data_IF_135254108640
#
_entry.id   IF_135254108640
#
_cell.length_a   1.000
_cell.length_b   1.000
_cell.length_c   1.000
_cell.angle_alpha   90.00
_cell.angle_beta   90.00
_cell.angle_gamma   90.00
#
_symmetry.space_group_name_H-M   'P 1'
#
loop_
_entity.id
_entity.type
_entity.pdbx_description
1 polymer ?
#
# COMPACT_ATOMS: atom_id res chain seq x y z
N UNK A 1 21.81 1.81 -24.11
CA UNK A 1 21.90 1.99 -22.87
C UNK A 1 22.36 1.35 -21.57
N UNK A 2 22.82 1.68 -20.60
CA UNK A 2 23.75 0.65 -19.69
C UNK A 2 23.46 1.11 -18.21
N UNK A 3 23.19 0.85 -17.67
CA UNK A 3 22.95 0.84 -16.08
C UNK A 3 23.11 -0.15 -14.78
N UNK A 4 23.21 0.14 -13.73
CA UNK A 4 23.65 -0.87 -12.39
C UNK A 4 21.96 -1.64 -12.72
N UNK A 5 21.16 -0.78 -12.32
CA UNK A 5 19.60 -1.80 -11.64
C UNK A 5 18.77 -0.74 -12.77
N UNK A 6 18.35 -1.31 -13.63
CA UNK A 6 16.43 -0.92 -14.32
C UNK A 6 15.80 -1.46 -13.79
N UNK A 7 15.05 -0.19 -13.14
CA UNK A 7 13.41 -0.71 -12.26
C UNK A 7 12.39 0.21 -12.99
N UNK A 8 11.36 -0.97 -13.42
CA UNK A 8 10.44 -1.21 -13.96
C UNK A 8 9.23 -0.82 -12.67
N UNK A 9 8.74 0.40 -13.76
CA UNK A 9 7.41 1.25 -12.28
C UNK A 9 8.42 2.49 -12.04
N UNK A 10 7.38 3.76 -12.35
CA UNK A 10 7.66 4.65 -11.62
C UNK A 10 6.79 5.53 -10.36
N UNK A 11 5.98 4.29 -9.50
CA UNK A 11 4.86 4.32 -9.11
C UNK A 11 6.05 4.08 -7.53
N UNK A 12 5.50 4.43 -6.34
CA UNK A 12 6.08 5.08 -5.32
C UNK A 12 7.53 3.68 -5.20
N UNK A 13 7.16 2.98 -4.97
CA UNK A 13 8.16 1.68 -5.00
C UNK A 13 9.51 1.69 -5.57
N UNK A 14 9.08 1.78 -6.71
CA UNK A 14 10.37 2.13 -8.02
C UNK A 14 11.16 3.53 -8.12
N UNK A 15 10.03 4.46 -7.68
CA UNK A 15 10.77 6.17 -7.53
C UNK A 15 11.65 5.99 -5.81
N UNK A 16 11.11 5.41 -4.93
CA UNK A 16 11.59 5.37 -3.60
C UNK A 16 12.82 4.57 -4.05
N UNK A 17 12.83 3.09 -4.33
CA UNK A 17 14.13 2.77 -4.46
C UNK A 17 15.39 3.57 -5.75
N UNK A 18 15.02 3.99 -6.38
CA UNK A 18 15.56 5.29 -7.51
C UNK A 18 16.59 6.16 -6.47
N UNK A 19 15.84 6.77 -5.62
CA UNK A 19 16.13 7.99 -4.53
C UNK A 19 17.20 7.20 -3.73
N UNK A 20 17.31 5.71 -3.10
CA UNK A 20 17.78 5.22 -2.13
C UNK A 20 19.12 4.77 -2.93
N UNK A 21 18.83 4.13 -4.48
CA UNK A 21 20.30 3.93 -4.85
C UNK A 21 21.01 5.28 -5.11
N UNK A 22 20.53 6.06 -5.61
CA UNK A 22 21.01 7.35 -5.84
C UNK A 22 21.53 7.91 -4.56
N UNK A 23 21.48 7.86 -3.24
CA UNK A 23 22.26 7.87 -1.65
C UNK A 23 23.25 7.09 -1.85
N UNK A 24 22.94 5.87 -2.20
CA UNK A 24 24.09 4.67 -1.91
C UNK A 24 25.42 4.57 -3.03
N UNK A 25 25.17 5.86 -4.18
CA UNK A 25 26.09 5.99 -5.36
C UNK A 25 25.63 4.80 -6.89
N UNK A 26 25.16 4.26 -6.76
CA UNK A 26 24.31 3.20 -7.29
C UNK A 26 23.70 3.54 -8.93
N UNK A 27 24.07 3.66 -9.95
CA UNK A 27 23.29 4.52 -11.15
C UNK A 27 21.95 3.12 -11.27
N UNK A 28 20.57 4.04 -11.43
CA UNK A 28 19.73 3.33 -11.85
C UNK A 28 18.71 4.11 -13.13
N UNK A 29 18.19 3.43 -13.85
CA UNK A 29 16.87 3.86 -14.34
C UNK A 29 16.00 3.04 -14.61
N UNK A 30 14.27 4.10 -14.51
CA UNK A 30 13.40 3.83 -13.82
C UNK A 30 12.52 4.51 -15.62
N UNK A 31 11.93 2.83 -16.00
CA UNK A 31 11.02 2.93 -17.16
C UNK A 31 9.65 3.30 -16.02
N UNK A 32 8.90 4.21 -16.56
CA UNK A 32 7.33 4.26 -16.19
C UNK A 32 5.90 3.94 -17.74
N UNK A 33 5.34 3.32 -17.49
CA UNK A 33 4.39 3.19 -18.84
C UNK A 33 3.31 4.35 -19.49
N UNK A 34 3.00 4.73 -18.11
CA UNK A 34 2.41 6.39 -18.08
C UNK A 34 3.26 7.24 -18.01
N UNK A 35 2.60 8.50 -18.77
CA UNK A 35 2.92 9.49 -18.23
C UNK A 35 2.80 10.30 -16.89
N UNK A 36 3.82 10.92 -16.01
CA UNK A 36 3.60 11.76 -14.76
C UNK A 36 2.02 12.28 -14.77
N UNK A 37 1.29 12.89 -15.40
CA UNK A 37 -0.12 13.27 -14.90
C UNK A 37 -1.19 12.32 -14.42
N UNK A 38 -0.69 10.95 -15.52
CA UNK A 38 -1.64 10.10 -14.94
C UNK A 38 -1.28 8.80 -13.87
N UNK A 39 0.11 9.11 -13.66
CA UNK A 39 0.54 8.49 -12.14
C UNK A 39 0.13 9.49 -11.63
N UNK A 40 0.13 11.00 -11.04
CA UNK A 40 -0.31 11.86 -10.36
C UNK A 40 -1.78 11.65 -10.03
N UNK A 41 -2.85 11.32 -10.88
CA UNK A 41 -3.93 11.45 -11.05
C UNK A 41 -4.19 10.20 -10.56
N UNK A 42 -3.88 9.13 -10.04
CA UNK A 42 -4.14 8.29 -8.99
C UNK A 42 -4.37 8.36 -7.40
N UNK A 43 -5.56 8.87 -6.84
CA UNK A 43 -5.56 8.59 -6.08
C UNK A 43 -5.79 7.57 -5.03
N UNK A 44 -4.97 7.50 -4.26
CA UNK A 44 -5.08 6.35 -3.30
C UNK A 44 -4.61 6.56 -1.67
N UNK A 45 -5.05 5.62 -0.70
CA UNK A 45 -5.00 5.73 0.89
C UNK A 45 -3.23 6.00 0.65
N UNK A 46 -3.17 6.73 2.29
CA UNK A 46 -1.67 7.03 2.67
C UNK A 46 -2.00 6.90 4.07
N UNK A 47 -2.10 5.81 4.84
CA UNK A 47 -1.71 5.41 6.67
C UNK A 47 -0.05 5.18 5.70
N UNK A 48 0.75 5.53 6.89
CA UNK A 48 1.76 5.57 7.07
C UNK A 48 2.60 4.58 8.32
N UNK A 49 3.11 3.58 8.09
CA UNK A 49 3.67 2.89 9.34
C UNK A 49 4.55 3.77 10.01
N UNK A 50 4.93 3.67 10.90
CA UNK A 50 6.25 4.49 11.83
C UNK A 50 7.51 4.50 11.02
N UNK A 51 7.71 3.13 10.81
CA UNK A 51 8.88 2.69 9.91
C UNK A 51 9.06 3.18 8.14
N UNK A 52 7.58 3.29 7.92
CA UNK A 52 7.94 3.93 6.50
C UNK A 52 8.09 5.35 6.64
N UNK A 53 7.41 6.29 7.79
CA UNK A 53 7.77 7.94 8.03
C UNK A 53 9.46 7.67 8.21
N UNK A 54 9.75 6.71 8.64
CA UNK A 54 11.76 6.80 9.59
C UNK A 54 12.17 6.67 8.03
N UNK A 55 12.05 5.86 7.09
CA UNK A 55 12.56 5.94 5.81
C UNK A 55 12.24 7.14 4.90
N UNK A 56 10.96 7.43 4.82
CA UNK A 56 10.85 9.00 3.97
C UNK A 56 12.14 9.93 4.62
N UNK A 57 11.88 10.10 5.92
CA UNK A 57 12.45 11.29 6.76
C UNK A 57 14.13 10.39 6.33
N UNK A 58 14.29 9.61 6.55
CA UNK A 58 15.83 9.28 6.29
C UNK A 58 16.52 9.52 4.75
N UNK A 59 15.59 9.63 3.89
CA UNK A 59 15.85 9.72 2.29
C UNK A 59 15.71 10.91 2.01
N UNK A 60 15.13 11.97 2.70
CA UNK A 60 14.87 13.70 2.45
C UNK A 60 13.74 14.15 1.72
N UNK A 61 12.49 13.14 2.20
CA UNK A 61 11.19 12.98 1.70
C UNK A 61 10.66 13.53 2.87
N UNK A 62 11.07 14.03 4.07
CA UNK A 62 10.19 13.98 5.20
C UNK A 62 9.63 15.25 5.03
N UNK A 63 10.38 16.23 5.03
CA UNK A 63 9.86 17.73 4.94
C UNK A 63 8.39 18.46 4.88
N UNK A 64 7.92 17.99 3.55
CA UNK A 64 6.69 18.11 3.36
C UNK A 64 5.44 17.44 4.20
N UNK A 65 6.23 16.41 4.36
CA UNK A 65 5.44 15.16 5.18
C UNK A 65 5.07 15.69 6.81
N UNK A 66 5.61 15.97 6.80
CA UNK A 66 6.26 16.29 8.57
C UNK A 66 5.55 17.61 9.01
N UNK A 67 5.09 18.48 7.64
CA UNK A 67 4.83 19.70 7.92
C UNK A 67 3.05 19.71 7.62
N UNK A 68 2.58 18.66 6.76
CA UNK A 68 1.38 18.77 6.17
C UNK A 68 0.61 17.43 6.24
N UNK A 69 1.14 16.01 7.01
CA UNK A 69 0.92 15.30 7.92
C UNK A 69 0.23 15.20 8.92
N UNK A 70 -0.73 13.96 9.08
CA UNK A 70 -1.75 14.25 10.26
C UNK A 70 -1.34 12.58 10.90
N UNK A 71 -0.67 12.90 12.05
CA UNK A 71 -0.03 12.24 12.99
C UNK A 71 -1.31 11.62 14.13
N UNK A 72 -1.56 10.52 13.98
CA UNK A 72 -2.57 9.63 15.02
C UNK A 72 -1.81 8.93 15.60
N UNK A 73 -2.68 9.11 17.34
CA UNK A 73 -2.15 7.97 17.87
C UNK A 73 -2.91 6.90 18.18
N UNK A 74 -3.99 6.69 17.29
CA UNK A 74 -4.44 5.22 17.38
C UNK A 74 -5.86 5.41 16.18
N UNK A 75 -6.96 4.51 15.72
CA UNK A 75 -8.37 4.52 15.55
C UNK A 75 -9.38 3.48 16.05
N UNK A 76 -10.11 4.38 16.15
CA UNK A 76 -11.45 4.30 16.72
C UNK A 76 -12.30 2.82 15.81
N UNK A 77 -12.71 1.67 16.31
CA UNK A 77 -13.63 0.91 16.06
C UNK A 77 -15.42 1.09 16.38
N UNK A 78 -16.16 1.13 15.84
CA UNK A 78 -17.48 0.61 16.12
C UNK A 78 -18.03 -0.16 15.71
N UNK A 79 -19.30 -0.90 16.47
CA UNK A 79 -19.99 -1.74 16.10
C UNK A 79 -20.89 -2.23 17.14
N UNK A 80 -22.36 -3.14 16.77
CA UNK A 80 -23.23 -3.09 16.87
C UNK A 80 -24.72 -1.88 16.92
N UNK A 81 -23.58 -0.49 16.83
CA UNK A 81 -24.58 0.42 16.43
C UNK A 81 -24.47 1.68 17.73
N UNK A 82 -23.60 0.87 18.29
CA UNK A 82 -23.48 1.51 19.82
C UNK A 82 -22.12 1.62 20.63
N UNK A 83 -21.53 0.51 20.30
CA UNK A 83 -19.93 -0.08 20.95
C UNK A 83 -19.31 0.41 19.98
N UNK A 84 -17.81 1.18 20.89
CA UNK A 84 -16.88 1.56 20.15
C UNK A 84 -15.63 1.64 21.16
N UNK A 85 -14.80 1.20 20.81
CA UNK A 85 -12.95 0.92 21.30
C UNK A 85 -12.10 1.92 20.24
N UNK A 86 -11.50 2.13 20.86
CA UNK A 86 -10.09 3.06 20.28
C UNK A 86 -8.87 2.45 20.90
N UNK A 87 -8.00 1.63 19.36
CA UNK A 87 -7.18 1.42 19.86
C UNK A 87 -6.06 2.06 19.94
N UNK A 88 -5.68 2.76 20.79
CA UNK A 88 -4.53 3.74 21.41
C UNK A 88 -3.16 3.43 20.95
N UNK A 89 -2.40 3.29 19.87
CA UNK A 89 -1.21 2.67 19.31
C UNK A 89 -0.31 3.31 20.42
N UNK A 90 -0.28 4.94 20.61
CA UNK A 90 0.64 5.34 21.42
C UNK A 90 0.66 4.81 22.89
N UNK A 91 -0.73 4.37 23.33
CA UNK A 91 -0.36 3.83 25.32
C UNK A 91 0.02 2.56 24.79
N UNK A 92 -0.45 1.72 23.99
CA UNK A 92 -0.42 0.26 23.55
C UNK A 92 1.47 0.13 23.83
N UNK A 93 1.91 0.63 22.53
CA UNK A 93 3.53 -0.09 22.15
C UNK A 93 4.35 1.38 22.02
N UNK A 94 3.79 2.75 22.21
CA UNK A 94 4.76 3.63 22.52
C UNK A 94 4.95 4.28 20.56
N UNK A 95 3.94 3.86 19.96
CA UNK A 95 4.21 3.66 18.62
C UNK A 95 2.61 4.93 17.91
N UNK A 96 3.35 5.31 16.36
CA UNK A 96 2.32 6.24 16.31
C UNK A 96 2.29 6.22 14.80
N UNK A 97 1.13 6.17 13.94
CA UNK A 97 1.26 6.11 12.60
C UNK A 97 0.59 7.80 11.66
N UNK A 98 1.41 7.62 10.99
CA UNK A 98 0.82 9.45 9.99
C UNK A 98 -0.36 9.06 9.04
N UNK A 99 -1.20 9.89 8.42
CA UNK A 99 -1.63 10.15 7.33
C UNK A 99 -1.14 11.10 6.70
N UNK A 100 -0.75 10.65 5.69
CA UNK A 100 -0.16 11.63 4.26
C UNK A 100 -0.58 11.17 3.16
N UNK A 101 -0.86 11.92 2.03
CA UNK A 101 -1.33 10.95 0.96
C UNK A 101 -0.60 10.65 -0.27
N UNK A 102 -0.87 9.42 -0.44
CA UNK A 102 0.00 8.75 -1.36
C UNK A 102 0.49 9.23 -2.63
N UNK A 103 -0.45 10.30 -3.20
CA UNK A 103 -0.28 11.46 -4.12
C UNK A 103 0.41 12.43 -4.03
N UNK A 104 0.90 12.54 -2.59
CA UNK A 104 1.86 13.75 -2.15
C UNK A 104 3.15 13.17 -2.08
N UNK A 105 3.68 11.84 -1.50
CA UNK A 105 4.69 11.07 -1.43
C UNK A 105 5.06 11.45 -3.04
N UNK A 106 3.67 11.00 -3.76
CA UNK A 106 4.57 10.60 -5.58
C UNK A 106 5.02 12.02 -5.78
N UNK A 107 4.51 13.02 -5.54
CA UNK A 107 4.99 14.34 -5.89
C UNK A 107 6.35 14.42 -5.46
N UNK A 108 6.70 14.42 -3.95
CA UNK A 108 7.94 14.57 -3.40
C UNK A 108 8.72 13.49 -4.15
N UNK A 109 8.88 12.43 -4.26
CA UNK A 109 9.30 11.66 -5.22
C UNK A 109 10.00 11.85 -6.72
N UNK A 110 8.50 12.38 -7.24
CA UNK A 110 8.53 12.96 -8.35
C UNK A 110 9.64 14.64 -8.58
N UNK A 111 9.32 14.78 -7.28
CA UNK A 111 10.15 16.35 -7.57
C UNK A 111 12.04 16.08 -6.87
N UNK A 112 12.20 14.54 -6.09
CA UNK A 112 13.59 14.60 -6.11
C UNK A 112 14.14 13.76 -6.67
N UNK A 113 13.46 13.03 -8.12
CA UNK A 113 14.15 12.74 -9.23
C UNK A 113 14.51 13.90 -9.91
N UNK A 114 13.77 15.10 -10.24
CA UNK A 114 13.67 16.24 -11.00
C UNK A 114 15.08 16.98 -10.45
N UNK A 115 15.32 17.09 -9.14
CA UNK A 115 16.41 17.15 -8.04
C UNK A 115 17.53 16.90 -8.45
N UNK A 116 17.55 15.90 -8.99
CA UNK A 116 19.16 14.80 -9.34
C UNK A 116 19.49 14.59 -9.88
N UNK A 117 18.06 14.93 -11.37
CA UNK A 117 18.66 14.59 -12.71
C UNK A 117 18.10 13.20 -12.84
N UNK A 118 17.63 12.40 -12.35
CA UNK A 118 17.41 10.99 -12.31
C UNK A 118 16.83 10.77 -13.68
N UNK A 119 17.63 9.66 -14.63
CA UNK A 119 17.09 8.72 -15.22
C UNK A 119 15.85 8.35 -15.23
N UNK A 120 14.85 8.88 -15.67
CA UNK A 120 13.38 8.49 -15.84
C UNK A 120 12.80 8.54 -17.05
N UNK A 121 12.44 7.52 -17.76
CA UNK A 121 11.48 7.63 -18.67
C UNK A 121 10.12 7.35 -18.86
N UNK A 122 9.51 8.28 -18.77
CA UNK A 122 7.90 8.39 -18.99
C UNK A 122 7.25 7.57 -19.94
N UNK A 123 6.58 6.99 -19.82
CA UNK A 123 5.73 6.70 -21.40
C UNK A 123 6.79 5.35 -22.36
N UNK A 124 7.35 4.82 -21.27
CA UNK A 124 8.00 3.57 -22.04
C UNK A 124 6.81 2.31 -22.27
N UNK A 125 7.13 1.92 -23.54
CA UNK A 125 5.71 1.05 -23.47
C UNK A 125 6.57 -0.34 -24.12
N UNK A 126 5.81 -1.07 -24.31
CA UNK A 126 6.21 -2.55 -24.90
C UNK A 126 7.54 -3.18 -24.30
N UNK A 127 7.73 -3.42 -23.06
CA UNK A 127 8.56 -3.16 -21.96
C UNK A 127 8.50 -4.99 -21.92
N UNK A 128 10.03 -5.75 -22.29
CA UNK A 128 10.48 -7.04 -22.49
C UNK A 128 11.45 -6.94 -21.22
N UNK A 129 11.77 -8.16 -20.39
CA UNK A 129 12.42 -8.67 -19.65
C UNK A 129 13.15 -9.94 -20.37
N UNK A 130 14.82 -9.77 -20.29
CA UNK A 130 15.55 -10.47 -21.19
C UNK A 130 16.44 -10.97 -20.55
N UNK A 131 17.01 -12.63 -19.96
CA UNK A 131 18.24 -12.63 -19.64
C UNK A 131 18.35 -12.84 -17.90
N UNK A 132 17.01 -12.90 -17.39
CA UNK A 132 16.66 -12.67 -15.86
C UNK A 132 17.32 -13.38 -14.95
N UNK A 133 17.60 -14.41 -15.53
CA UNK A 133 18.47 -15.87 -14.70
C UNK A 133 19.52 -15.60 -14.93
N UNK A 134 20.22 -15.34 -15.68
CA UNK A 134 21.65 -15.40 -16.23
C UNK A 134 22.30 -13.86 -15.39
N UNK A 135 23.65 -14.03 -15.83
CA UNK A 135 24.71 -12.70 -15.27
C UNK A 135 24.42 -11.10 -16.04
N UNK A 136 24.03 -10.97 -17.10
CA UNK A 136 23.58 -10.10 -17.94
C UNK A 136 22.72 -9.88 -18.18
N UNK A 137 21.37 -9.47 -17.86
CA UNK A 137 20.11 -8.73 -17.83
C UNK A 137 19.85 -7.96 -18.74
N UNK A 138 18.74 -8.00 -19.49
CA UNK A 138 18.73 -6.50 -20.11
C UNK A 138 17.10 -6.12 -20.87
N UNK A 139 16.74 -5.00 -20.50
CA UNK A 139 15.04 -4.62 -21.21
C UNK A 139 15.11 -3.93 -22.30
N UNK A 140 13.94 -4.61 -23.46
CA UNK A 140 13.69 -4.10 -24.24
C UNK A 140 12.60 -2.67 -24.85
N UNK A 141 12.61 -2.13 -24.66
CA UNK A 141 11.30 -1.42 -24.76
C UNK A 141 11.28 0.02 -25.98
N UNK A 142 10.12 0.54 -25.97
CA UNK A 142 9.76 1.59 -26.75
C UNK A 142 9.71 3.20 -26.47
N UNK A 143 9.97 4.07 -26.66
CA UNK A 143 9.90 5.65 -26.04
C UNK A 143 10.50 6.42 -27.25
N UNK A 144 9.78 7.73 -27.31
CA UNK A 144 9.11 8.43 -28.48
C UNK A 144 8.87 7.87 -29.49
N UNK A 145 8.62 6.56 -29.79
CA UNK A 145 8.05 6.25 -30.91
C UNK A 145 9.69 5.04 -31.05
N UNK A 146 10.84 5.18 -31.21
CA UNK A 146 11.93 4.36 -30.95
C UNK A 146 12.05 2.99 -30.35
N UNK A 147 12.86 2.46 -30.58
CA UNK A 147 13.00 0.96 -29.62
C UNK A 147 14.60 1.14 -29.09
N UNK A 148 14.73 0.55 -27.93
CA UNK A 148 15.90 0.96 -27.25
C UNK A 148 15.96 -0.29 -26.37
N UNK A 149 17.28 -0.40 -25.98
CA UNK A 149 17.61 -1.75 -24.93
C UNK A 149 18.71 -1.21 -24.05
N UNK A 150 17.78 -1.50 -22.55
CA UNK A 150 19.03 -1.06 -21.32
C UNK A 150 19.22 -2.32 -21.10
N UNK A 151 20.90 -2.90 -20.81
CA UNK A 151 21.55 -3.11 -20.78
C UNK A 151 21.75 -3.15 -19.35
N UNK A 152 21.59 -4.22 -17.96
CA UNK A 152 21.75 -3.99 -16.70
C UNK A 152 22.71 -5.18 -15.83
N UNK A 153 22.97 -4.64 -14.54
CA UNK A 153 23.29 -6.02 -13.33
C UNK A 153 22.05 -6.58 -12.71
N UNK A 154 21.08 -5.79 -12.56
CA UNK A 154 19.84 -6.22 -12.02
C UNK A 154 18.38 -5.63 -12.50
N UNK A 155 17.08 -6.31 -12.16
CA UNK A 155 16.28 -5.72 -12.67
C UNK A 155 15.39 -5.89 -11.43
N UNK A 156 14.84 -4.23 -11.09
CA UNK A 156 13.95 -4.16 -9.91
C UNK A 156 12.26 -4.16 -10.77
N UNK A 157 11.37 -5.28 -10.54
CA UNK A 157 10.04 -5.45 -10.87
C UNK A 157 9.31 -4.37 -9.98
N UNK A 158 9.16 -3.14 -10.11
CA UNK A 158 8.27 -2.52 -9.54
C UNK A 158 6.68 -1.94 -10.13
N UNK A 159 6.74 -2.75 -11.56
CA UNK A 159 5.14 -2.17 -12.38
C UNK A 159 4.01 -2.59 -11.63
N UNK A 160 3.69 -3.06 -10.66
CA UNK A 160 2.61 -2.90 -10.10
C UNK A 160 1.83 -4.35 -10.48
N UNK A 161 0.58 -4.72 -9.96
CA UNK A 161 0.19 -6.28 -10.34
C UNK A 161 -0.03 -6.61 -11.84
N UNK A 162 -0.13 -5.46 -12.42
CA UNK A 162 -0.72 -6.31 -13.68
C UNK A 162 0.79 -5.81 -14.75
N UNK A 163 1.63 -5.51 -14.23
CA UNK A 163 3.33 -5.52 -15.32
C UNK A 163 4.07 -6.85 -15.40
N UNK A 164 5.02 -6.58 -16.18
CA UNK A 164 5.23 -7.44 -17.13
C UNK A 164 6.43 -8.19 -15.94
N UNK A 165 6.45 -7.27 -14.97
CA UNK A 165 7.85 -8.09 -14.80
C UNK A 165 8.20 -9.55 -13.60
N UNK A 166 6.33 -10.12 -12.88
CA UNK A 166 5.92 -11.05 -12.50
C UNK A 166 5.92 -12.12 -13.26
N UNK A 167 5.67 -11.92 -14.61
CA UNK A 167 5.28 -13.35 -15.92
C UNK A 167 6.58 -13.26 -16.35
N UNK A 168 7.90 -13.11 -16.29
CA UNK A 168 9.14 -13.02 -16.74
C UNK A 168 9.78 -14.17 -15.32
N UNK A 169 8.99 -14.44 -14.49
CA UNK A 169 9.96 -15.20 -13.49
C UNK A 169 8.71 -16.58 -14.24
N UNK A 170 9.29 -18.00 -14.24
CA UNK A 170 8.99 -19.13 -15.05
C UNK A 170 7.53 -19.60 -13.81
N UNK A 171 6.72 -19.89 -14.68
CA UNK A 171 5.69 -20.53 -14.04
C UNK A 171 5.88 -21.97 -13.18
N UNK A 172 6.69 -22.36 -13.77
CA UNK A 172 8.01 -24.14 -12.23
C UNK A 172 8.04 -23.04 -11.16
N UNK A 173 8.23 -22.18 -11.44
CA UNK A 173 9.09 -21.37 -10.07
C UNK A 173 8.62 -20.43 -9.58
N UNK A 174 7.73 -19.70 -10.02
CA UNK A 174 6.80 -18.58 -9.64
C UNK A 174 5.63 -19.60 -9.01
N UNK A 175 5.08 -19.25 -7.55
CA UNK A 175 3.76 -19.47 -6.75
C UNK A 175 3.10 -18.60 -6.42
N UNK A 176 1.87 -18.66 -6.96
CA UNK A 176 1.02 -17.11 -6.22
C UNK A 176 -0.20 -18.09 -5.04
N UNK A 177 -0.62 -16.91 -4.92
CA UNK A 177 -1.42 -17.35 -3.60
C UNK A 177 -2.94 -16.25 -3.80
N UNK A 178 -3.77 -16.65 -3.78
CA UNK A 178 -4.79 -15.33 -4.33
C UNK A 178 -6.24 -15.59 -3.15
N UNK A 179 -6.53 -14.79 -2.78
CA UNK A 179 -8.37 -14.86 -2.09
C UNK A 179 -9.10 -13.78 -2.15
N UNK A 180 -9.84 -13.72 -3.32
CA UNK A 180 -10.64 -12.57 -3.56
C UNK A 180 -11.93 -12.53 -2.75
N UNK A 181 -12.47 -11.30 -2.11
CA UNK A 181 -13.27 -11.22 -1.31
C UNK A 181 -14.74 -10.96 -1.93
N UNK A 182 -15.81 -12.02 -1.86
CA UNK A 182 -17.14 -11.01 -2.71
C UNK A 182 -17.72 -10.43 -2.66
N UNK A 183 -16.98 -8.89 -1.78
CA UNK A 183 -17.49 -7.88 -1.61
C UNK A 183 -16.01 -6.83 -2.55
N UNK A 184 -16.96 -5.42 -2.66
CA UNK A 184 -15.90 -4.41 -2.68
C UNK A 184 -16.41 -2.55 -1.88
N UNK A 185 -15.42 -1.99 -1.68
CA UNK A 185 -15.47 -0.73 -0.81
C UNK A 185 -15.98 0.37 -2.19
N UNK A 186 -17.15 0.72 -1.95
CA UNK A 186 -16.92 2.25 -2.45
C UNK A 186 -16.66 3.32 -1.98
N UNK A 187 -15.63 4.10 -2.47
CA UNK A 187 -15.11 4.92 -1.99
C UNK A 187 -14.95 6.42 -2.45
N UNK A 188 -15.81 7.26 -1.65
CA UNK A 188 -16.27 9.09 -2.06
C UNK A 188 -14.87 9.17 -1.46
N UNK A 189 -14.34 10.51 -2.56
CA UNK A 189 -13.49 11.74 -1.97
C UNK A 189 -14.20 13.06 -1.70
N UNK A 190 -14.51 13.74 -0.74
CA UNK A 190 -15.02 14.91 -0.66
C UNK A 190 -14.41 16.03 0.30
N UNK A 191 -14.66 16.99 -0.88
CA UNK A 191 -14.15 18.76 -0.01
C UNK A 191 -14.43 19.20 1.22
N UNK A 192 -14.86 18.45 2.54
CA UNK A 192 -15.38 18.51 3.22
C UNK A 192 -14.57 17.91 4.70
N UNK A 193 -15.02 19.04 5.73
CA UNK A 193 -14.00 18.55 6.80
C UNK A 193 -14.23 17.05 7.50
N UNK A 194 -13.14 16.21 7.82
CA UNK A 194 -12.91 15.00 8.48
C UNK A 194 -13.69 15.09 10.26
N UNK A 195 -13.82 13.73 9.95
CA UNK A 195 -14.13 13.51 11.49
C UNK A 195 -12.34 13.43 12.19
N UNK A 196 -12.40 13.73 13.42
CA UNK A 196 -10.76 14.23 13.99
C UNK A 196 -10.54 12.91 13.88
N UNK A 197 -10.72 11.59 13.96
CA UNK A 197 -10.40 10.09 13.71
C UNK A 197 -10.48 9.61 12.85
N UNK A 198 -9.46 8.65 13.01
CA UNK A 198 -10.37 6.88 12.21
C UNK A 198 -10.86 6.59 12.33
N UNK A 199 -11.95 5.77 11.65
CA UNK A 199 -12.64 5.48 12.80
C UNK A 199 -13.58 4.23 11.29
N UNK A 200 -13.53 3.25 12.09
CA UNK A 200 -14.14 1.63 11.09
C UNK A 200 -14.85 1.18 11.59
N UNK A 201 -16.23 0.93 11.02
CA UNK A 201 -17.64 0.42 11.44
C UNK A 201 -17.63 -0.56 10.87
N UNK A 202 -17.97 -1.99 12.10
CA UNK A 202 -18.38 -2.71 11.56
C UNK A 202 -19.96 -2.93 11.95
N UNK A 203 -20.88 -2.98 11.08
CA UNK A 203 -22.52 -3.12 11.07
C UNK A 203 -22.88 -4.13 10.14
N UNK A 204 -24.59 -4.63 10.82
CA UNK A 204 -25.12 -5.53 9.94
C UNK A 204 -25.17 -5.25 8.22
N UNK A 205 -25.52 -4.16 8.15
CA UNK A 205 -25.22 -3.11 6.73
C UNK A 205 -23.70 -3.44 5.70
N UNK A 206 -23.22 -4.39 6.55
CA UNK A 206 -21.33 -4.06 6.16
C UNK A 206 -20.75 -3.14 6.18
N UNK A 207 -19.03 -3.02 6.31
CA UNK A 207 -18.41 -2.45 6.78
C UNK A 207 -18.80 -1.25 6.33
N UNK A 208 -18.30 0.20 7.02
CA UNK A 208 -17.81 1.16 6.88
C UNK A 208 -16.46 2.13 7.42
N UNK A 209 -15.90 2.76 6.67
CA UNK A 209 -14.60 3.33 7.11
C UNK A 209 -14.54 5.46 6.92
N UNK A 210 -14.56 5.99 8.07
CA UNK A 210 -13.96 7.18 8.16
C UNK A 210 -12.78 7.95 8.20
N UNK A 211 -12.24 8.76 7.33
CA UNK A 211 -10.50 8.44 7.23
C UNK A 211 -10.71 9.95 6.46
N UNK A 212 -9.53 10.44 6.60
CA UNK A 212 -9.01 12.25 6.33
C UNK A 212 -7.75 12.13 5.16
N UNK A 213 -7.75 12.86 4.37
CA UNK A 213 -6.52 12.88 3.29
C UNK A 213 -6.01 14.29 3.78
N UNK A 214 -6.45 15.34 4.59
CA UNK A 214 -5.80 16.77 5.13
C UNK A 214 -7.52 16.83 5.49
N UNK A 215 -7.01 18.37 6.32
CA UNK A 215 -8.39 19.44 7.42
C UNK A 215 -9.69 19.74 6.43
N UNK A 216 -9.20 19.56 5.11
CA UNK A 216 -11.47 20.08 4.25
C UNK A 216 -10.78 18.93 3.27
N UNK A 217 -10.39 17.27 3.40
CA UNK A 217 -10.24 16.51 2.35
C UNK A 217 -11.40 15.26 3.00
N UNK A 218 -11.95 14.61 3.31
CA UNK A 218 -12.35 13.47 4.06
C UNK A 218 -12.70 12.71 2.77
N UNK A 219 -12.44 11.34 2.94
CA UNK A 219 -12.23 10.02 2.20
C UNK A 219 -13.52 8.85 3.12
N UNK A 220 -14.36 8.55 2.71
CA UNK A 220 -15.07 7.53 2.98
C UNK A 220 -15.26 6.09 2.26
N UNK A 221 -15.65 5.36 2.44
CA UNK A 221 -16.07 3.90 2.37
C UNK A 221 -17.16 3.73 2.79
N UNK A 222 -17.93 2.45 2.32
CA UNK A 222 -18.62 1.44 2.32
C UNK A 222 -18.89 0.02 1.62
N UNK A 223 -18.47 -0.88 2.43
CA UNK A 223 -18.57 -2.45 1.53
C UNK A 223 -19.90 -2.07 0.78
N UNK A 224 -20.20 -2.81 -0.82
CA UNK A 224 -20.87 -3.21 -1.28
C UNK A 224 -20.56 -4.09 -2.24
N UNK A 225 -21.65 -4.91 -2.57
CA UNK A 225 -21.73 -6.44 -3.70
C UNK A 225 -20.69 -5.76 -5.21
N UNK A 226 -19.67 -6.88 -5.24
CA UNK A 226 -19.35 -6.54 -6.62
C UNK A 226 -19.88 -6.15 -7.74
N UNK A 227 -21.33 -6.72 -7.82
CA UNK A 227 -21.95 -6.42 -8.67
C UNK A 227 -22.65 -5.18 -8.61
N UNK A 228 -22.57 -4.52 -8.09
CA UNK A 228 -22.53 -2.51 -8.13
C UNK A 228 -21.87 -2.13 -8.71
N UNK A 229 -22.48 -0.65 -9.54
CA UNK A 229 -21.51 0.08 -10.46
C UNK A 229 -21.61 1.40 -9.81
N UNK A 230 -20.85 2.26 -9.78
CA UNK A 230 -20.15 3.84 -9.46
C UNK A 230 -21.78 4.42 -9.69
N UNK A 231 -22.48 4.37 -11.01
CA UNK A 231 -23.31 4.86 -11.62
C UNK A 231 -24.71 5.37 -10.51
N UNK A 232 -24.80 4.05 -10.19
CA UNK A 232 -26.26 3.27 -9.53
C UNK A 232 -25.87 4.18 -8.08
N UNK A 233 -24.88 4.82 -7.80
CA UNK A 233 -24.75 5.55 -6.34
C UNK A 233 -24.91 6.79 -6.36
N UNK A 234 -25.36 7.60 -5.96
CA UNK A 234 -26.02 8.88 -5.72
C UNK A 234 -24.99 9.49 -4.50
N UNK A 235 -24.69 10.76 -4.48
CA UNK A 235 -24.44 11.15 -2.96
C UNK A 235 -25.32 10.98 -2.28
N UNK A 236 -26.34 11.36 -2.10
CA UNK A 236 -27.45 11.29 -1.32
C UNK A 236 -27.47 9.99 -1.13
N UNK A 237 -27.48 8.51 -1.59
CA UNK A 237 -27.32 7.17 -1.41
C UNK A 237 -26.09 7.48 -0.73
N UNK A 238 -25.16 7.97 -0.97
CA UNK A 238 -24.05 7.06 -0.55
C UNK A 238 -23.82 7.73 1.28
N UNK A 239 -24.38 8.83 0.92
CA UNK A 239 -23.90 9.80 2.46
C UNK A 239 -25.16 8.50 3.59
N UNK A 240 -26.31 8.61 3.17
CA UNK A 240 -27.66 7.67 3.39
C UNK A 240 -27.23 6.60 4.30
N UNK A 241 -26.06 5.73 3.33
CA UNK A 241 -25.92 4.31 3.52
C UNK A 241 -24.43 4.40 4.81
N UNK A 242 -23.60 5.84 4.84
CA UNK A 242 -22.06 5.60 5.63
C UNK A 242 -23.29 6.25 6.94
N UNK A 243 -23.66 7.19 6.63
CA UNK A 243 -24.47 7.87 8.27
C UNK A 243 -25.17 6.66 9.01
N UNK A 244 -25.80 5.71 8.20
CA UNK A 244 -26.57 4.96 8.73
C UNK A 244 -26.05 2.89 9.45
N UNK A 245 -24.63 3.31 9.01
CA UNK A 245 -23.13 2.25 9.38
C UNK A 245 -22.84 3.13 10.78
N UNK A 246 -22.83 4.00 11.26
CA UNK A 246 -22.09 4.62 12.30
C UNK A 246 -23.00 5.08 13.14
N UNK A 247 -22.96 4.97 14.54
CA UNK A 247 -23.55 5.77 16.02
C UNK A 247 -24.14 6.62 15.60
N UNK A 248 -25.13 7.25 16.53
CA UNK A 248 -25.92 8.45 15.88
C UNK A 248 -24.86 9.59 16.01
N UNK A 249 -24.17 9.69 17.02
CA UNK A 249 -23.62 10.89 17.39
C UNK A 249 -22.62 10.94 16.70
N UNK A 250 -21.57 9.87 15.85
CA UNK A 250 -20.54 9.91 14.84
C UNK A 250 -21.65 10.32 13.33
N UNK A 251 -22.46 10.00 13.09
CA UNK A 251 -23.48 10.07 11.78
C UNK A 251 -24.07 11.68 11.46
N UNK A 252 -24.06 12.38 13.19
CA UNK A 252 -24.11 13.89 13.38
C UNK A 252 -23.29 14.23 12.56
N UNK A 253 -21.93 13.93 13.33
CA UNK A 253 -20.83 15.37 13.22
C UNK A 253 -19.90 15.15 11.46
N UNK A 254 -20.83 14.01 10.93
CA UNK A 254 -19.94 14.14 9.05
C UNK A 254 -20.86 14.94 8.64
N UNK A 255 -20.03 15.52 8.02
CA UNK A 255 -20.23 17.09 7.16
C UNK A 255 -19.89 16.68 5.89
N UNK A 256 -21.10 16.39 4.67
CA UNK A 256 -21.81 15.85 4.04
C UNK A 256 -21.70 16.79 2.58
N UNK A 257 -21.40 16.17 1.01
CA UNK A 257 -20.71 17.31 -0.12
C UNK A 257 -21.04 16.15 -0.93
N UNK A 258 -20.43 17.62 -2.28
CA UNK A 258 -20.58 16.93 -3.30
C UNK A 258 -18.86 15.93 -3.27
N UNK A 259 -19.26 14.36 -4.01
CA UNK A 259 -18.29 13.77 -4.51
C UNK A 259 -17.16 14.05 -5.24
N UNK A 260 -15.66 14.32 -5.22
CA UNK A 260 -14.86 15.04 -6.10
C UNK A 260 -14.56 13.81 -6.46
N UNK A 261 -14.12 12.50 -6.33
CA UNK A 261 -14.35 11.16 -6.65
C UNK A 261 -15.19 10.51 -5.75
N UNK A 262 -15.46 8.96 -6.95
CA UNK A 262 -16.20 8.17 -6.81
C UNK A 262 -15.66 7.00 -7.11
N UNK A 263 -15.34 5.78 -6.73
CA UNK A 263 -14.68 4.40 -7.59
C UNK A 263 -15.72 3.35 -6.50
N UNK A 264 -15.38 2.28 -7.02
CA UNK A 264 -15.57 0.94 -6.64
C UNK A 264 -14.18 0.06 -6.57
N UNK A 265 -13.99 -0.22 -5.45
CA UNK A 265 -12.50 -0.93 -5.18
C UNK A 265 -12.79 -2.88 -5.36
N UNK A 266 -12.80 -3.99 -5.99
CA UNK A 266 -12.76 -4.91 -5.72
C UNK A 266 -11.22 -4.95 -4.11
N UNK A 267 -11.85 -5.98 -3.20
CA UNK A 267 -10.71 -6.50 -2.39
C UNK A 267 -10.20 -8.01 -2.62
N UNK A 268 -8.47 -7.78 -2.54
CA UNK A 268 -7.89 -8.95 -2.80
C UNK A 268 -6.77 -9.27 -1.60
N UNK A 269 -6.46 -10.33 -1.52
CA UNK A 269 -5.35 -10.78 -1.02
C UNK A 269 -4.56 -11.24 -2.08
N UNK A 270 -3.19 -11.05 -1.89
CA UNK A 270 -2.56 -11.70 -3.42
C UNK A 270 -0.54 -11.89 -2.97
N UNK A 271 -0.18 -12.84 -2.99
CA UNK A 271 1.00 -12.99 -2.81
C UNK A 271 2.06 -14.03 -4.17
N UNK A 272 2.85 -13.43 -4.59
CA UNK A 272 4.03 -14.59 -5.61
C UNK A 272 5.16 -14.64 -4.24
N UNK A 273 5.58 -15.78 -5.28
CA UNK A 273 6.55 -16.31 -4.27
C UNK A 273 7.45 -17.45 -5.52
N UNK A 274 8.90 -16.99 -5.16
CA UNK A 274 9.77 -15.95 -4.59
C UNK A 274 9.58 -14.85 -5.27
N UNK A 275 9.98 -13.72 -4.13
CA UNK A 275 10.03 -12.60 -4.92
C UNK A 275 11.14 -11.88 -5.85
N UNK A 276 12.30 -12.83 -5.85
CA UNK A 276 13.15 -12.94 -6.58
C UNK A 276 13.49 -14.01 -7.92
N UNK A 277 14.06 -14.26 -8.71
CA UNK A 277 14.82 -14.75 -9.94
C UNK A 277 15.62 -14.46 -10.23
N UNK A 278 16.66 -14.98 -9.57
CA UNK A 278 18.15 -14.64 -10.43
C UNK A 278 18.33 -13.36 -10.37
N UNK A 279 18.34 -12.67 -11.30
CA UNK A 279 18.84 -11.33 -10.89
C UNK A 279 17.53 -10.08 -11.37
N UNK A 280 16.44 -10.92 -11.10
CA UNK A 280 15.04 -9.89 -11.33
C UNK A 280 14.83 -9.95 -9.56
N UNK A 281 14.64 -8.90 -9.12
CA UNK A 281 13.33 -8.66 -8.22
C UNK A 281 12.34 -8.51 -8.25
N UNK A 282 10.72 -8.97 -7.27
CA UNK A 282 9.78 -8.08 -7.03
C UNK A 282 9.48 -7.21 -5.96
N UNK A 283 8.78 -6.37 -6.45
CA UNK A 283 8.42 -5.36 -5.40
C UNK A 283 7.21 -4.60 -4.72
N UNK A 284 6.22 -4.82 -3.95
CA UNK A 284 5.17 -3.93 -4.16
C UNK A 284 4.86 -4.74 -4.81
N UNK A 285 3.63 -3.56 -5.27
CA UNK A 285 1.67 -4.74 -5.86
C UNK A 285 2.47 -5.36 -7.25
N UNK A 286 3.51 -5.35 -7.46
CA UNK A 286 4.29 -6.64 -8.28
C UNK A 286 4.08 -7.93 -7.92
N UNK A 287 4.84 -7.70 -6.63
CA UNK A 287 4.73 -9.27 -6.02
C UNK A 287 3.68 -9.44 -4.80
N UNK A 288 2.48 -8.14 -4.51
CA UNK A 288 2.12 -8.73 -3.03
C UNK A 288 0.66 -7.32 -3.06
N UNK A 289 -0.36 -7.79 -3.44
CA UNK A 289 -1.55 -6.92 -2.69
C UNK A 289 -2.38 -7.68 -1.04
N UNK A 290 -2.59 -6.75 -0.56
CA UNK A 290 -3.26 -6.79 1.05
C UNK A 290 -4.76 -5.98 0.85
N UNK A 291 -5.48 -6.42 0.90
CA UNK A 291 -7.07 -5.79 1.85
C UNK A 291 -6.45 -4.22 1.79
N UNK A 292 -7.24 -3.19 1.76
CA UNK A 292 -7.16 -2.04 2.42
C UNK A 292 -7.24 -1.64 3.70
N UNK A 293 -7.90 -2.60 4.35
CA UNK A 293 -8.31 -2.70 5.78
C UNK A 293 -6.95 -2.22 6.70
N UNK A 294 -6.21 -3.20 6.41
CA UNK A 294 -4.91 -2.80 7.48
C UNK A 294 -4.12 -1.62 7.14
N UNK A 295 -4.46 -1.12 5.92
CA UNK A 295 -3.29 -0.02 5.50
C UNK A 295 -1.65 -0.58 5.39
N UNK A 296 -1.88 -1.72 4.71
CA UNK A 296 -0.52 -1.83 4.62
C UNK A 296 0.28 -2.45 2.89
N UNK A 297 -0.07 -2.03 2.56
CA UNK A 297 -0.08 -1.86 0.66
C UNK A 297 1.17 -0.92 0.12
N UNK A 298 1.07 0.15 0.93
CA UNK A 298 2.16 1.32 0.41
C UNK A 298 3.59 0.96 1.28
N UNK A 299 2.99 0.82 2.97
CA UNK A 299 4.42 0.34 4.01
C UNK A 299 5.39 -0.79 3.73
N UNK A 300 4.30 -2.00 2.91
CA UNK A 300 5.09 -3.34 2.47
C UNK A 300 5.84 -2.86 1.38
N UNK A 301 4.92 -2.48 0.18
CA UNK A 301 6.16 -1.33 -1.06
C UNK A 301 7.59 -0.99 -0.43
N UNK A 302 7.23 -0.10 0.79
CA UNK A 302 8.72 0.87 1.11
C UNK A 302 9.33 -0.38 2.06
N UNK A 303 8.84 -1.42 2.54
CA UNK A 303 10.11 -2.27 3.40
C UNK A 303 10.48 -3.26 2.02
N UNK A 304 9.77 -3.43 1.41
CA UNK A 304 10.72 -4.27 -0.25
C UNK A 304 11.69 -3.67 -0.43
N UNK A 305 11.67 -2.30 -0.88
CA UNK A 305 13.03 -1.61 -1.46
C UNK A 305 13.46 -1.20 -0.55
N UNK A 306 13.29 -1.20 0.90
CA UNK A 306 14.28 -1.21 2.16
C UNK A 306 15.18 -2.00 1.82
N UNK A 307 15.37 -3.61 1.85
CA UNK A 307 15.41 -4.49 1.74
C UNK A 307 16.51 -4.52 0.52
N UNK A 308 16.06 -4.32 -0.54
CA UNK A 308 16.24 -4.66 -1.93
C UNK A 308 17.66 -3.17 -1.99
N UNK A 309 17.34 -2.22 -1.31
CA UNK A 309 18.38 -1.55 -1.38
C UNK A 309 19.67 -1.34 -0.73
N UNK A 310 19.21 -2.23 0.34
CA UNK A 310 20.50 -2.62 1.36
C UNK A 310 21.38 -3.58 0.61
N UNK A 311 20.44 -4.47 0.20
CA UNK A 311 21.56 -5.86 -0.66
C UNK A 311 22.19 -5.34 -1.58
N UNK A 312 21.59 -4.40 -2.28
CA UNK A 312 22.11 -4.36 -3.68
C UNK A 312 23.16 -3.00 -3.14
N UNK A 313 23.15 -2.49 -1.95
CA UNK A 313 24.20 -1.41 -1.40
C UNK A 313 25.41 -2.52 -1.28
N UNK A 314 25.16 -3.46 0.02
CA UNK A 314 26.09 -4.48 0.36
C UNK A 314 26.62 -5.01 -0.95
N UNK A 315 26.02 -5.33 -1.91
CA UNK A 315 26.72 -6.10 -3.22
C UNK A 315 27.55 -5.29 -3.76
N UNK A 316 27.17 -3.90 -4.36
CA UNK A 316 28.26 -2.71 -5.01
C UNK A 316 29.36 -2.54 -4.16
N UNK A 317 29.03 -2.29 -3.14
CA UNK A 317 30.01 -1.57 -1.98
C UNK A 317 31.10 -2.55 -0.88
N UNK A 318 30.54 -4.03 -0.68
CA UNK A 318 31.45 -4.46 0.04
C UNK A 318 31.62 -5.99 -0.72
N UNK A 319 30.86 -5.84 -2.13
CA UNK A 319 30.90 -7.54 -2.91
C UNK A 319 30.10 -8.53 -2.40
N UNK A 320 29.06 -8.63 -1.48
CA UNK A 320 28.41 -9.43 -0.85
C UNK A 320 27.38 -10.08 -1.39
N UNK A 321 27.01 -10.77 -1.97
CA UNK A 321 25.63 -11.30 -2.23
C UNK A 321 24.79 -11.82 -1.39
N UNK A 322 24.99 -11.85 0.17
CA UNK A 322 24.50 -12.53 0.99
C UNK A 322 22.67 -12.08 1.33
N UNK A 323 22.70 -10.43 0.98
CA UNK A 323 21.55 -9.99 1.19
C UNK A 323 20.73 -10.11 -0.41
N UNK A 324 21.29 -10.18 -1.01
CA UNK A 324 20.43 -10.31 -2.29
C UNK A 324 20.02 -11.93 -2.54
N UNK A 325 20.45 -12.80 -1.90
CA UNK A 325 20.39 -14.07 -1.57
C UNK A 325 19.08 -14.34 -0.78
N UNK A 326 18.90 -13.72 0.16
CA UNK A 326 18.24 -13.63 1.46
C UNK A 326 17.04 -12.33 0.88
N UNK A 327 16.78 -12.00 -0.01
CA UNK A 327 15.56 -10.77 0.05
C UNK A 327 14.38 -11.51 -0.14
N UNK A 328 14.18 -12.08 -1.20
CA UNK A 328 12.88 -13.54 -0.93
C UNK A 328 12.13 -13.29 0.39
N UNK A 329 13.21 -13.91 1.44
CA UNK A 329 12.79 -14.38 2.58
C UNK A 329 12.78 -13.66 3.34
N UNK A 330 13.46 -12.41 3.31
CA UNK A 330 13.13 -11.43 3.84
C UNK A 330 11.68 -10.59 4.20
N UNK A 331 11.08 -10.33 2.68
CA UNK A 331 10.67 -9.90 1.90
C UNK A 331 9.43 -9.95 2.53
N UNK A 332 8.86 -11.44 1.87
CA UNK A 332 8.52 -12.17 2.57
C UNK A 332 7.81 -13.02 3.91
N UNK A 333 8.88 -12.97 4.74
CA UNK A 333 8.73 -13.06 6.19
C UNK A 333 7.37 -11.81 6.86
N UNK A 334 7.84 -10.38 6.47
CA UNK A 334 7.20 -9.19 5.99
C UNK A 334 5.96 -9.70 5.76
N UNK A 335 5.90 -9.62 4.40
CA UNK A 335 4.46 -9.55 3.30
C UNK A 335 3.41 -10.33 3.99
N UNK A 336 3.75 -11.85 4.36
CA UNK A 336 2.76 -12.70 5.28
C UNK A 336 2.55 -12.46 6.49
N UNK A 337 3.18 -11.87 7.34
CA UNK A 337 2.76 -11.06 8.71
C UNK A 337 1.91 -9.99 8.23
N UNK A 338 1.83 -9.34 7.21
CA UNK A 338 1.12 -8.23 7.04
C UNK A 338 -0.33 -8.57 6.41
N UNK A 339 -0.29 -9.69 5.76
CA UNK A 339 -1.43 -10.04 4.94
C UNK A 339 -2.05 -11.00 5.71
N UNK A 340 -1.54 -11.65 6.72
CA UNK A 340 -2.37 -12.67 8.09
C UNK A 340 -3.29 -11.17 8.45
N UNK A 341 -2.56 -10.19 9.33
CA UNK A 341 -3.09 -9.33 9.94
C UNK A 341 -4.57 -8.29 9.06
N UNK A 342 -4.16 -7.70 7.70
CA UNK A 342 -4.90 -7.66 6.76
C UNK A 342 -5.95 -7.77 6.40
N UNK A 343 -5.98 -9.46 6.55
CA UNK A 343 -6.91 -10.83 5.87
C UNK A 343 -7.76 -10.85 7.27
N UNK A 344 -7.35 -10.98 8.90
CA UNK A 344 -7.94 -10.82 9.93
C UNK A 344 -8.75 -9.92 9.70
N UNK A 345 -8.62 -8.60 10.15
CA UNK A 345 -9.13 -7.17 10.05
C UNK A 345 -10.38 -7.21 9.35
N UNK A 346 -9.57 -7.66 7.83
CA UNK A 346 -11.19 -7.92 7.10
C UNK A 346 -11.98 -8.21 7.33
N UNK A 347 -11.78 -9.86 7.87
CA UNK A 347 -12.76 -10.43 8.05
C UNK A 347 -13.51 -10.35 9.64
N UNK A 348 -12.61 -9.59 10.64
CA UNK A 348 -13.17 -9.60 11.42
C UNK A 348 -14.49 -7.93 11.12
N UNK A 349 -14.14 -6.79 10.21
CA UNK A 349 -14.77 -5.75 10.17
C UNK A 349 -15.79 -6.07 9.03
N UNK A 350 -15.98 -6.99 7.90
CA UNK A 350 -16.92 -6.90 6.68
C UNK A 350 -17.68 -8.07 7.48
N UNK A 351 -18.98 -7.71 6.48
CA UNK A 351 -20.00 -8.85 6.25
C UNK A 351 -20.11 -9.69 5.06
N UNK A 352 -19.29 -10.84 5.06
CA UNK A 352 -19.62 -11.91 4.23
C UNK A 352 -21.01 -12.12 3.49
N UNK A 353 -21.35 -12.39 2.44
CA UNK A 353 -22.78 -12.55 1.78
C UNK A 353 -23.11 -13.87 2.30
N UNK A 354 -22.02 -15.12 2.24
CA UNK A 354 -22.56 -16.15 3.12
C UNK A 354 -22.34 -16.23 4.83
N UNK A 355 -22.15 -15.16 5.22
CA UNK A 355 -21.75 -15.15 6.74
C UNK A 355 -23.62 -15.30 7.42
N UNK A 356 -23.74 -16.27 8.43
CA UNK A 356 -24.66 -16.56 9.28
C UNK A 356 -24.75 -15.88 10.59
N UNK A 357 -25.73 -16.14 11.50
CA UNK A 357 -26.06 -15.18 12.60
C UNK A 357 -24.68 -15.70 13.65
N UNK A 358 -23.57 -17.19 13.19
CA UNK A 358 -22.81 -17.95 14.43
C UNK A 358 -21.66 -16.76 14.26
N UNK A 359 -21.17 -16.85 12.36
CA UNK A 359 -20.43 -15.97 12.11
C UNK A 359 -20.08 -14.47 13.02
N UNK A 360 -21.56 -13.85 12.33
CA UNK A 360 -21.78 -12.35 12.86
C UNK A 360 -21.63 -12.68 14.52
N UNK A 361 -21.99 -13.75 15.41
CA UNK A 361 -21.73 -13.37 16.69
C UNK A 361 -20.48 -13.82 16.92
N UNK A 362 -20.12 -14.31 16.63
CA UNK A 362 -18.25 -14.52 16.87
C UNK A 362 -17.16 -13.45 16.48
N UNK A 363 -17.92 -12.34 15.29
CA UNK A 363 -17.37 -10.88 15.11
C UNK A 363 -17.14 -10.26 16.57
N UNK A 364 -18.56 -10.21 16.71
CA UNK A 364 -19.09 -9.17 17.88
C UNK A 364 -18.28 -9.77 19.45
N UNK A 365 -18.08 -11.16 19.44
CA UNK A 365 -17.34 -11.79 20.73
C UNK A 365 -16.03 -11.01 20.44
N UNK A 366 -15.31 -11.21 19.49
CA UNK A 366 -13.92 -10.63 18.90
C UNK A 366 -13.31 -9.25 19.46
N UNK A 367 -14.41 -8.28 18.66
CA UNK A 367 -14.26 -7.28 18.72
C UNK A 367 -14.78 -6.86 20.21
N UNK A 368 -15.45 -7.57 20.94
CA UNK A 368 -15.80 -7.04 22.60
C UNK A 368 -14.26 -7.51 23.56
N UNK A 369 -14.12 -8.50 22.62
CA UNK A 369 -12.19 -9.03 23.19
C UNK A 369 -11.31 -8.05 23.34
N UNK A 370 -11.53 -7.59 22.11
CA UNK A 370 -10.24 -6.85 21.58
C UNK A 370 -10.68 -5.52 22.68
N UNK A 371 -11.55 -4.92 23.07
CA UNK A 371 -12.30 -3.85 24.08
C UNK A 371 -11.83 -4.13 25.63
N UNK A 372 -12.27 -5.66 25.67
CA UNK A 372 -11.66 -5.46 27.28
C UNK A 372 -10.29 -6.08 27.53
N UNK A 373 -9.61 -6.81 26.68
CA UNK A 373 -8.60 -7.52 26.31
C UNK A 373 -6.87 -6.59 26.03
N UNK A 374 -6.49 -6.26 27.22
CA UNK A 374 -5.10 -5.00 26.83
C UNK A 374 -3.89 -5.94 26.29
N UNK A 375 -3.91 -7.09 25.96
CA UNK A 375 -2.79 -7.99 25.59
C UNK A 375 -3.35 -7.75 24.11
N UNK A 376 -4.90 -8.36 23.65
CA UNK A 376 -5.32 -7.80 21.93
C UNK A 376 -4.96 -6.49 21.06
N UNK A 377 -5.39 -5.50 22.74
CA UNK A 377 -5.14 -4.37 22.36
C UNK A 377 -3.85 -3.98 21.65
N UNK A 378 -3.07 -4.77 22.78
CA UNK A 378 -1.10 -4.14 22.37
C UNK A 378 -1.02 -5.02 20.83
N UNK A 379 -1.31 -6.22 20.70
CA UNK A 379 -1.19 -7.05 19.55
C UNK A 379 -1.61 -6.49 17.99
N UNK A 380 -2.94 -5.87 18.41
CA UNK A 380 -3.54 -5.34 17.04
C UNK A 380 -2.78 -3.55 17.11
N UNK A 381 -2.32 -3.03 18.28
CA UNK A 381 -1.92 -1.67 17.79
C UNK A 381 -0.38 -1.78 17.33
N UNK A 382 0.46 -2.98 17.54
CA UNK A 382 1.65 -3.18 17.36
C UNK A 382 1.43 -3.62 15.75
N UNK A 383 0.60 -4.63 15.23
CA UNK A 383 0.42 -4.78 14.20
C UNK A 383 0.07 -3.26 13.10
N UNK A 384 -0.83 -2.47 13.73
CA UNK A 384 -1.06 -1.39 12.90
C UNK A 384 -0.31 -0.08 12.60
N UNK A 385 0.56 0.32 14.01
CA UNK A 385 1.43 1.13 13.71
C UNK A 385 2.62 0.46 12.89
N UNK A 386 3.10 -1.12 12.68
CA UNK A 386 4.04 -1.40 11.89
C UNK A 386 4.92 -2.28 12.73
N UNK A 387 5.39 -3.11 12.48
CA UNK A 387 6.25 -4.17 12.75
C UNK A 387 7.36 -3.47 12.58
N UNK A 388 8.78 -3.50 13.17
CA UNK A 388 10.10 -2.84 12.96
C UNK A 388 10.67 -3.94 11.73
N UNK A 389 11.57 -2.97 10.79
CA UNK A 389 12.17 -3.63 9.72
C UNK A 389 13.03 -5.28 10.58
N UNK A 390 13.38 -5.89 9.63
CA UNK A 390 14.41 -6.86 10.41
C UNK A 390 15.83 -6.33 10.14
N UNK A 391 16.63 -6.58 11.13
CA UNK A 391 18.25 -5.76 10.70
C UNK A 391 18.57 -6.86 9.96
N UNK A 392 19.52 -6.23 8.88
CA UNK A 392 20.01 -6.76 8.25
C UNK A 392 21.07 -8.33 8.38
#
# INVERSE_FOLDING_TARGET
>A
MKTQVAIIGGGPAGLLLSEMLHRAGIHSVVLEQRSRAHVLARIRAGVLEQGTVEVLRANGLGERMDREGHVHDGAQIVWAGRESHTIDAWKQVGKRFMTYGQTSIQEDLFAAADRRGAALLCEASDVQLHGVAGEHPSVSFKHNGDSARLDCDFIAGCDGFHGVSRTAIPAGVLRTFEKVYPFGWLGVLSATKPLDHLIYANHPRGFALASMRNPQLSRYYVQVPLSDRVEDWSDDRFWAELKARFPPEIARAIVTGAAVEKSIAPLRSFVAEPMRHGRLFLAGDAAHIVPPTGAKGLNLAVSDVFYLSRALSAFYGQGSSDLIDRYSDMALRRVWSAVRFSWWLTTLLHRSPDMGDFEQRAQECELQYLATSRHAQASVAEQYAGLPFEPA
#
